data_IF_687435239769
#
_entry.id   IF_687435239769
#
_cell.length_a   1.000
_cell.length_b   1.000
_cell.length_c   1.000
_cell.angle_alpha   90.00
_cell.angle_beta   90.00
_cell.angle_gamma   90.00
#
_symmetry.space_group_name_H-M   'P 1'
#
loop_
_entity.id
_entity.type
_entity.pdbx_description
1 polymer ?
#
# COMPACT_ATOMS: atom_id res chain seq x y z
N UNK A 1 -3.85 32.48 0.68
CA UNK A 1 -4.48 31.60 0.77
C UNK A 1 -5.78 31.40 1.61
N UNK A 2 -7.30 30.64 1.29
CA UNK A 2 -8.01 30.56 1.88
C UNK A 2 -8.48 29.07 2.40
N UNK A 3 -8.63 28.62 3.37
CA UNK A 3 -8.67 27.67 4.09
C UNK A 3 -9.51 26.49 2.59
N UNK A 4 -10.88 26.91 2.45
CA UNK A 4 -12.00 26.92 1.37
C UNK A 4 -11.00 25.63 0.28
N UNK A 5 -10.15 26.85 0.02
CA UNK A 5 -9.13 26.28 -1.49
C UNK A 5 -8.03 25.64 -1.42
N UNK A 6 -7.78 25.32 -0.23
CA UNK A 6 -6.77 24.47 0.58
C UNK A 6 -7.80 22.81 0.61
N UNK A 7 -8.79 23.30 0.68
CA UNK A 7 -9.46 22.21 1.27
C UNK A 7 -9.87 21.36 -0.43
N UNK A 8 -9.94 22.37 -1.28
CA UNK A 8 -10.73 22.16 -2.56
C UNK A 8 -9.07 21.39 -3.47
N UNK A 9 -8.47 21.56 -3.33
CA UNK A 9 -6.91 21.22 -3.50
C UNK A 9 -6.69 19.86 -3.18
N UNK A 10 -7.17 19.40 -1.65
CA UNK A 10 -6.59 18.30 -1.08
C UNK A 10 -7.59 17.31 -1.48
N UNK A 11 -9.04 17.70 -2.52
CA UNK A 11 -10.34 17.06 -2.88
C UNK A 11 -10.74 16.52 -1.75
N UNK A 12 -11.16 17.45 -0.68
CA UNK A 12 -11.86 17.13 0.72
C UNK A 12 -13.00 18.14 0.98
N UNK A 13 -14.04 17.79 1.31
CA UNK A 13 -15.36 18.85 1.76
C UNK A 13 -14.73 19.72 2.57
N UNK A 14 -15.70 20.64 2.30
CA UNK A 14 -15.07 22.01 3.42
C UNK A 14 -14.96 21.61 4.63
N UNK A 15 -16.38 21.18 5.39
CA UNK A 15 -16.66 20.48 6.66
C UNK A 15 -15.78 19.51 7.03
N UNK A 16 -15.25 18.62 5.76
CA UNK A 16 -14.43 17.01 6.57
C UNK A 16 -13.02 18.18 6.89
N UNK A 17 -12.13 18.80 6.37
CA UNK A 17 -11.03 19.47 5.96
C UNK A 17 -11.08 20.32 7.56
N UNK A 18 -12.27 21.14 7.84
CA UNK A 18 -12.27 22.22 9.55
C UNK A 18 -12.45 20.90 10.21
N UNK A 19 -12.80 20.00 10.51
CA UNK A 19 -12.80 18.66 11.41
C UNK A 19 -11.39 18.49 11.62
N UNK A 20 -10.54 17.85 10.47
CA UNK A 20 -8.73 17.67 10.48
C UNK A 20 -8.09 18.82 11.08
N UNK A 21 -8.91 20.12 10.62
CA UNK A 21 -7.33 20.94 11.22
C UNK A 21 -8.17 21.30 12.72
N UNK A 22 -9.09 21.41 13.41
CA UNK A 22 -9.29 21.28 14.35
C UNK A 22 -8.48 20.14 15.49
N UNK A 23 -8.82 19.04 15.00
CA UNK A 23 -8.59 17.71 15.20
C UNK A 23 -6.71 18.18 15.52
N UNK A 24 -5.37 18.54 14.64
CA UNK A 24 -4.39 18.99 14.53
C UNK A 24 -4.47 20.36 15.14
N UNK A 25 -5.12 20.81 16.35
CA UNK A 25 -4.77 22.19 17.01
C UNK A 25 -4.23 23.01 16.08
N UNK A 26 -4.98 23.26 15.27
CA UNK A 26 -4.59 24.57 14.09
C UNK A 26 -5.83 25.26 13.84
N UNK A 27 -5.46 27.18 14.39
CA UNK A 27 -6.26 28.40 15.28
C UNK A 27 -7.27 28.68 13.39
N UNK A 28 -8.07 27.84 12.83
CA UNK A 28 -9.13 28.12 11.43
C UNK A 28 -10.06 28.51 12.33
N UNK A 29 -10.18 29.92 12.21
CA UNK A 29 -12.22 30.14 13.04
C UNK A 29 -13.10 29.60 11.78
N UNK A 30 -12.81 29.26 11.07
CA UNK A 30 -13.69 29.92 9.52
C UNK A 30 -13.23 28.69 8.05
N UNK A 31 -13.87 28.31 7.47
CA UNK A 31 -13.76 28.12 6.09
C UNK A 31 -13.09 28.92 5.62
N UNK A 32 -13.52 30.38 5.44
CA UNK A 32 -13.05 31.69 4.97
C UNK A 32 -11.87 32.10 4.85
N UNK A 33 -11.35 31.53 6.35
CA UNK A 33 -10.25 32.20 6.87
C UNK A 33 -9.00 32.32 6.06
N UNK A 34 -8.18 33.28 5.99
CA UNK A 34 -6.93 33.01 5.12
C UNK A 34 -6.16 32.98 6.07
N UNK A 35 -5.18 31.74 5.43
CA UNK A 35 -3.78 31.16 5.71
C UNK A 35 -2.56 31.81 4.86
N UNK A 36 -1.70 32.06 5.58
CA UNK A 36 -0.32 31.91 5.02
C UNK A 36 0.22 31.09 4.52
N UNK A 37 0.92 31.25 3.17
CA UNK A 37 2.19 30.22 2.60
C UNK A 37 2.68 28.89 3.44
N UNK A 38 3.31 29.09 4.01
CA UNK A 38 3.85 28.38 5.29
C UNK A 38 3.05 27.17 6.14
N UNK A 39 1.71 28.06 6.59
CA UNK A 39 0.78 27.44 7.45
C UNK A 39 -0.09 26.45 6.53
N UNK A 40 0.46 26.62 4.85
CA UNK A 40 -0.63 25.87 3.97
C UNK A 40 0.27 24.52 3.48
N UNK A 41 1.64 25.13 3.64
CA UNK A 41 2.53 23.81 3.59
C UNK A 41 2.71 22.85 4.91
N UNK A 42 2.39 23.22 5.89
CA UNK A 42 2.48 22.46 7.19
C UNK A 42 1.26 21.54 7.09
N UNK A 43 0.29 22.46 6.55
CA UNK A 43 -1.23 21.44 6.87
C UNK A 43 -0.91 20.51 5.52
N UNK A 44 -0.64 21.06 4.59
CA UNK A 44 -0.09 20.00 3.50
C UNK A 44 0.36 18.68 3.30
N UNK A 45 1.13 19.08 4.12
CA UNK A 45 2.80 17.65 4.53
C UNK A 45 2.17 16.66 5.81
N UNK A 46 1.25 17.57 6.45
CA UNK A 46 0.60 16.72 8.07
C UNK A 46 0.05 15.83 7.19
N UNK A 47 -1.20 16.11 6.27
CA UNK A 47 -2.65 15.62 5.69
C UNK A 47 -1.79 14.56 4.66
N UNK A 48 -0.94 14.66 4.05
CA UNK A 48 0.01 13.70 3.07
C UNK A 48 0.22 12.78 4.46
N UNK A 49 0.83 12.98 5.13
CA UNK A 49 1.84 11.87 6.33
C UNK A 49 -0.02 11.38 7.05
N UNK A 50 -0.74 12.10 6.88
CA UNK A 50 -2.35 11.57 7.48
C UNK A 50 -2.32 10.85 6.68
N UNK A 51 -2.33 10.50 4.95
CA UNK A 51 -3.19 9.71 4.45
C UNK A 51 -2.14 8.57 4.31
N UNK A 52 -0.61 8.42 4.52
CA UNK A 52 0.35 7.28 4.34
C UNK A 52 -0.06 6.93 5.65
N UNK A 53 -0.25 7.26 6.96
CA UNK A 53 -0.34 7.19 8.12
C UNK A 53 -1.49 5.91 8.11
N UNK A 54 -2.99 6.87 7.06
CA UNK A 54 -4.03 5.33 7.01
C UNK A 54 -3.97 4.59 6.19
N UNK A 55 -2.93 4.69 5.06
CA UNK A 55 -2.28 3.52 3.95
C UNK A 55 -1.56 2.63 4.59
N UNK A 56 -1.09 2.97 5.63
CA UNK A 56 0.02 2.01 6.59
C UNK A 56 -1.08 1.14 7.43
N UNK A 57 -1.68 1.35 7.85
CA UNK A 57 -3.18 0.61 8.94
C UNK A 57 -4.03 -0.75 7.79
N UNK A 58 -3.99 -0.02 6.63
CA UNK A 58 -5.19 -0.68 6.00
C UNK A 58 -4.18 -1.69 4.77
N UNK A 59 -3.79 -2.58 5.34
CA UNK A 59 -2.39 -3.72 4.77
C UNK A 59 -3.49 -4.69 4.15
N UNK A 60 -3.38 -4.91 2.96
CA UNK A 60 -4.30 -5.84 2.83
C UNK A 60 -3.52 -6.84 1.75
N UNK A 61 -3.30 -8.66 2.59
CA UNK A 61 -2.94 -9.79 2.25
C UNK A 61 -3.54 -10.39 0.65
N UNK A 62 -3.07 -10.51 -0.54
CA UNK A 62 -2.94 -11.04 -1.81
C UNK A 62 -2.69 -12.18 -2.10
N UNK A 63 -3.06 -13.15 -2.77
CA UNK A 63 -2.46 -13.64 -3.73
C UNK A 63 -3.20 -13.87 -5.10
N UNK A 64 -2.31 -14.13 -5.64
CA UNK A 64 -2.56 -14.37 -7.61
C UNK A 64 -2.20 -15.41 -7.76
N UNK A 65 -3.22 -15.73 -9.37
CA UNK A 65 -4.31 -14.92 -10.15
C UNK A 65 -5.72 -14.65 -8.86
N UNK A 66 -5.34 -13.58 -9.15
CA UNK A 66 -6.84 -12.87 -8.05
C UNK A 66 -7.62 -12.18 -9.49
N UNK A 67 -9.04 -12.37 -9.43
CA UNK A 67 -9.96 -12.02 -9.81
C UNK A 67 -10.61 -10.93 -9.67
N UNK A 68 -11.45 -9.83 -10.53
CA UNK A 68 -11.65 -8.07 -9.96
C UNK A 68 -12.81 -8.77 -9.02
N UNK A 69 -13.51 -9.31 -9.14
CA UNK A 69 -14.63 -9.45 -7.83
C UNK A 69 -13.34 -10.03 -6.47
N UNK A 70 -13.11 -10.72 -6.30
CA UNK A 70 -12.00 -11.30 -5.42
C UNK A 70 -11.47 -10.18 -4.67
N UNK A 71 -10.96 -8.80 -5.72
CA UNK A 71 -10.09 -7.78 -5.11
C UNK A 71 -10.76 -7.31 -4.69
N UNK A 72 -12.25 -6.93 -4.95
CA UNK A 72 -13.70 -6.05 -4.54
C UNK A 72 -13.79 -6.68 -2.94
N UNK A 73 -13.58 -7.71 -3.00
CA UNK A 73 -14.05 -8.78 -1.20
C UNK A 73 -13.09 -8.22 -0.61
N UNK A 74 -11.85 -8.46 -0.77
CA UNK A 74 -10.48 -8.31 0.12
C UNK A 74 -10.34 -6.58 0.51
N UNK A 75 -10.93 -6.21 -0.17
CA UNK A 75 -10.47 -4.45 -0.11
C UNK A 75 -12.13 -3.66 0.48
N UNK A 76 -13.07 -4.98 0.67
CA UNK A 76 -14.15 -4.71 1.26
C UNK A 76 -15.12 -3.24 0.72
N UNK A 77 -15.12 -3.32 -0.67
CA UNK A 77 -15.32 -2.44 -1.93
C UNK A 77 -16.59 -2.68 -2.37
N UNK A 78 -17.22 -2.48 -3.46
CA UNK A 78 -18.14 -2.95 -4.62
C UNK A 78 -17.56 -3.11 -5.77
N UNK A 79 -17.74 -3.80 -6.48
CA UNK A 79 -17.40 -4.33 -7.68
C UNK A 79 -17.28 -3.10 -8.55
N UNK A 80 -18.27 -2.46 -8.63
CA UNK A 80 -18.54 -1.75 -9.91
C UNK A 80 -17.68 -0.18 -9.31
N UNK A 81 -17.15 0.04 -8.22
CA UNK A 81 -16.53 0.71 -7.47
C UNK A 81 -14.86 0.90 -8.30
N UNK A 82 -14.42 -0.35 -8.19
CA UNK A 82 -13.10 -0.92 -8.74
C UNK A 82 -13.15 -1.06 -10.24
N UNK A 83 -13.88 -1.36 -10.99
CA UNK A 83 -14.23 -1.34 -12.43
C UNK A 83 -14.18 0.42 -13.12
N UNK A 84 -14.70 1.24 -12.08
CA UNK A 84 -15.18 2.49 -12.75
C UNK A 84 -13.37 3.09 -12.00
N UNK A 85 -12.81 2.85 -11.23
CA UNK A 85 -11.56 3.03 -11.55
C UNK A 85 -10.78 2.41 -12.79
N UNK A 86 -10.62 1.25 -12.74
CA UNK A 86 -10.26 0.70 -14.41
C UNK A 86 -10.69 1.30 -15.11
N UNK A 87 -11.59 1.92 -15.77
CA UNK A 87 -12.31 2.94 -16.68
C UNK A 87 -11.73 3.98 -17.01
N UNK A 88 -11.33 4.91 -15.57
CA UNK A 88 -10.34 5.97 -15.33
C UNK A 88 -9.22 5.84 -15.87
N UNK A 89 -8.79 4.72 -15.39
CA UNK A 89 -7.06 4.18 -15.69
C UNK A 89 -6.83 3.37 -17.52
N UNK A 90 -8.29 3.81 -18.24
CA UNK A 90 -8.43 3.45 -19.70
C UNK A 90 -8.04 2.00 -19.52
N UNK A 91 -8.12 0.92 -18.76
CA UNK A 91 -7.87 -0.37 -18.66
C UNK A 91 -9.80 -1.08 -18.30
N UNK A 92 -10.13 -2.23 -19.05
CA UNK A 92 -11.57 -2.48 -18.98
C UNK A 92 -11.41 -3.60 -19.11
N UNK A 93 -11.27 -3.78 -17.82
CA UNK A 93 -11.31 -5.26 -17.17
C UNK A 93 -12.82 -5.86 -16.68
N UNK A 94 -13.89 -6.93 -16.76
CA UNK A 94 -15.14 -7.51 -16.32
C UNK A 94 -14.69 -8.37 -15.29
N UNK A 95 -15.62 -8.33 -14.08
CA UNK A 95 -15.54 -8.92 -12.83
C UNK A 95 -14.95 -9.95 -12.36
N UNK A 96 -14.85 -11.19 -14.11
CA UNK A 96 -14.64 -12.37 -13.69
C UNK A 96 -13.27 -12.37 -13.92
N UNK A 97 -12.45 -11.27 -14.85
CA UNK A 97 -11.46 -11.14 -14.96
C UNK A 97 -10.08 -11.10 -14.15
N UNK A 98 -9.24 -11.78 -14.24
CA UNK A 98 -7.56 -11.56 -13.48
C UNK A 98 -7.36 -10.34 -13.78
N UNK A 99 -6.79 -9.45 -12.51
CA UNK A 99 -6.01 -9.11 -12.52
C UNK A 99 -4.25 -8.58 -12.14
N UNK A 100 -4.07 -7.80 -13.39
CA UNK A 100 -2.41 -7.77 -13.10
C UNK A 100 -1.72 -7.10 -11.40
N UNK A 101 -0.90 -7.67 -11.21
CA UNK A 101 -0.50 -7.49 -10.04
C UNK A 101 0.01 -5.99 -9.50
N UNK A 102 0.87 -5.31 -10.76
CA UNK A 102 1.18 -3.97 -10.87
C UNK A 102 -0.50 -2.83 -10.73
N UNK A 103 -1.27 -3.54 -11.41
CA UNK A 103 -2.60 -3.00 -11.86
C UNK A 103 -3.71 -2.75 -10.43
N UNK A 104 -3.33 -4.17 -9.44
CA UNK A 104 -3.96 -3.95 -8.30
C UNK A 104 -3.44 -3.17 -7.03
N UNK A 105 -1.99 -3.29 -7.01
CA UNK A 105 -0.99 -2.46 -6.34
C UNK A 105 -1.86 -0.48 -6.61
N UNK A 106 -1.66 -0.58 -7.92
CA UNK A 106 -2.26 1.03 -8.07
C UNK A 106 -3.51 0.74 -7.62
N UNK A 107 -4.59 0.41 -8.13
CA UNK A 107 -6.05 0.67 -7.33
C UNK A 107 -5.94 0.67 -6.18
N UNK A 108 -5.10 -0.47 -5.29
CA UNK A 108 -5.36 -0.23 -3.91
C UNK A 108 -4.79 0.79 -3.19
N UNK A 109 -3.52 1.61 -3.86
CA UNK A 109 -3.39 2.90 -3.61
C UNK A 109 -4.16 4.11 -3.88
N UNK A 110 -4.94 3.99 -4.97
CA UNK A 110 -5.88 5.05 -4.74
C UNK A 110 -7.01 4.69 -3.92
N UNK A 111 -7.25 3.75 -3.58
CA UNK A 111 -8.22 3.44 -2.41
C UNK A 111 -7.89 3.60 -1.00
N UNK A 112 -6.80 3.62 -1.11
CA UNK A 112 -6.12 4.19 0.68
C UNK A 112 -5.34 2.72 1.10
N UNK A 113 -5.39 1.54 0.53
CA UNK A 113 -4.56 0.54 0.64
C UNK A 113 -3.23 0.08 0.43
N UNK A 114 -2.39 -0.81 1.06
CA UNK A 114 -1.72 -1.16 0.91
C UNK A 114 -1.24 -2.72 0.24
N UNK A 115 -1.32 -3.01 -1.09
CA UNK A 115 -1.08 -4.35 -0.91
C UNK A 115 0.40 -5.25 -0.50
N UNK A 116 0.02 -6.18 0.04
CA UNK A 116 1.08 -6.81 0.36
C UNK A 116 0.86 -8.51 -0.18
N UNK A 117 1.77 -8.94 -1.30
CA UNK A 117 1.56 -10.38 -1.34
C UNK A 117 2.24 -10.72 -0.90
N UNK A 118 1.04 -12.07 -0.78
CA UNK A 118 1.75 -13.28 0.30
C UNK A 118 2.46 -14.06 -0.48
N UNK A 119 3.78 -14.08 -0.75
CA UNK A 119 4.66 -14.72 -0.69
C UNK A 119 4.54 -16.10 -0.53
N UNK A 120 4.68 -17.39 -1.70
CA UNK A 120 4.00 -18.19 -1.60
C UNK A 120 5.25 -19.09 0.08
N UNK A 121 4.64 -20.16 0.64
CA UNK A 121 5.35 -20.50 2.06
C UNK A 121 7.22 -21.03 1.67
N UNK A 122 6.95 -21.41 0.28
CA UNK A 122 8.03 -22.21 -0.40
C UNK A 122 9.06 -20.89 -0.94
N UNK A 123 8.73 -19.49 -1.11
CA UNK A 123 9.51 -18.35 -1.47
C UNK A 123 10.01 -17.57 -0.37
N UNK A 124 9.15 -17.82 0.90
CA UNK A 124 9.26 -17.41 2.28
C UNK A 124 10.72 -18.70 3.14
N UNK A 125 10.37 -19.72 2.66
CA UNK A 125 11.35 -21.10 3.05
C UNK A 125 12.46 -20.75 2.58
N UNK A 126 12.70 -20.92 0.91
CA UNK A 126 13.63 -20.09 -0.15
C UNK A 126 14.33 -19.01 0.23
N UNK A 127 14.16 -17.51 0.46
CA UNK A 127 14.50 -16.40 0.99
C UNK A 127 15.32 -16.82 2.56
N UNK A 128 14.64 -17.60 3.52
CA UNK A 128 15.15 -17.71 4.51
C UNK A 128 16.68 -18.98 4.45
N UNK A 129 16.48 -19.87 3.65
CA UNK A 129 17.99 -20.63 2.98
C UNK A 129 19.02 -19.94 2.40
N UNK A 130 18.77 -18.49 1.51
CA UNK A 130 19.58 -17.81 1.01
C UNK A 130 20.21 -17.00 1.95
N UNK A 131 19.66 -16.57 2.62
CA UNK A 131 20.07 -15.42 4.33
C UNK A 131 20.98 -16.13 4.72
N UNK A 132 20.35 -17.66 5.22
CA UNK A 132 21.06 -18.17 5.87
C UNK A 132 22.72 -18.85 5.07
N UNK A 133 22.76 -19.06 3.61
CA UNK A 133 23.73 -19.76 3.25
C UNK A 133 24.67 -18.45 3.21
N UNK A 134 24.45 -17.09 2.88
CA UNK A 134 24.72 -15.78 2.94
C UNK A 134 25.90 -15.75 4.14
N UNK A 135 25.71 -15.87 5.62
CA UNK A 135 26.06 -16.50 6.92
C UNK A 135 26.84 -17.63 7.00
N UNK A 136 26.92 -18.54 5.83
CA UNK A 136 28.12 -19.74 6.22
C UNK A 136 29.36 -19.99 6.23
N UNK A 137 29.60 -19.87 7.84
CA UNK A 137 30.84 -20.07 8.05
C UNK A 137 31.90 -20.91 7.35
N UNK A 138 32.94 -21.03 6.55
CA UNK A 138 33.31 -21.98 5.52
C UNK A 138 33.85 -23.06 6.57
N UNK A 139 33.27 -24.45 6.34
CA UNK A 139 33.56 -25.47 7.28
C UNK A 139 34.67 -26.33 6.26
N UNK A 140 35.26 -27.07 6.94
CA UNK A 140 36.11 -27.88 6.63
C UNK A 140 35.61 -28.67 5.89
N UNK A 141 36.89 -29.31 4.81
CA UNK A 141 35.90 -30.79 3.75
C UNK A 141 35.96 -32.40 4.90
N UNK A 142 35.01 -32.93 5.26
CA UNK A 142 34.72 -33.83 5.46
C UNK A 142 34.92 -35.16 4.44
N UNK A 143 36.31 -35.67 4.15
CA UNK A 143 36.46 -36.49 3.89
C UNK A 143 36.23 -37.95 4.54
N UNK A 144 35.89 -39.40 4.28
CA UNK A 144 35.20 -40.42 4.56
C UNK A 144 36.28 -41.46 3.38
N UNK A 145 37.30 -41.90 4.06
CA UNK A 145 37.90 -42.87 3.37
C UNK A 145 37.13 -44.33 3.59
N UNK A 146 36.15 -44.59 2.55
CA UNK A 146 35.93 -46.25 2.24
C UNK A 146 36.83 -47.14 1.67
N UNK A 147 38.01 -47.72 2.25
CA UNK A 147 38.65 -49.20 1.54
C UNK A 147 38.56 -50.06 2.07
N UNK A 148 38.45 -50.99 1.38
CA UNK A 148 39.00 -52.76 2.01
C UNK A 148 39.70 -52.83 1.92
N UNK A 149 40.32 -53.62 2.93
CA UNK A 149 41.29 -54.19 3.61
C UNK A 149 42.46 -54.32 3.07
N UNK A 150 43.61 -53.93 2.74
CA UNK A 150 44.06 -54.01 1.58
C UNK A 150 45.13 -52.74 1.31
N UNK A 151 44.37 -51.11 1.68
CA UNK A 151 45.42 -49.93 1.75
C UNK A 151 44.70 -49.61 3.05
#
# INVERSE_FOLDING_TARGET
>A
MRVYELAKELGLDSKEFLKKLKEMNFPVKSHLSIIDEETAQIIKEEFKGLKEKEISKNIVEVEFPLTVKDFSVKLGKKPSEIVQLLLRKGKFLNINQNIDQELAKDLAYQLGFTLKEKTSLEEELIEREILDESRAKPRPPVVTLMGHIDH
#
